data_IF_325349214943
#
_entry.id   IF_325349214943
#
_cell.length_a   1.000
_cell.length_b   1.000
_cell.length_c   1.000
_cell.angle_alpha   90.00
_cell.angle_beta   90.00
_cell.angle_gamma   90.00
#
_symmetry.space_group_name_H-M   'P 1'
#
loop_
_entity.id
_entity.type
_entity.pdbx_description
1 polymer ?
#
# COMPACT_ATOMS: atom_id res chain seq x y z
N UNK A 1 -4.89 0.84 13.21
CA UNK A 1 -4.51 -0.59 13.05
C UNK A 1 -4.36 0.05 11.49
N UNK A 2 -3.26 -0.56 10.90
CA UNK A 2 -3.01 -0.37 8.89
C UNK A 2 -3.55 -1.56 8.33
N UNK A 3 -4.08 -0.67 7.11
CA UNK A 3 -4.58 -1.95 6.47
C UNK A 3 -3.92 -2.02 4.57
N UNK A 4 -3.68 -2.96 4.61
CA UNK A 4 -3.11 -2.57 2.96
C UNK A 4 -3.79 -3.02 1.84
N UNK A 5 -4.40 -1.87 0.72
CA UNK A 5 -5.14 -1.72 -0.26
C UNK A 5 -3.81 -2.05 -1.44
N UNK A 6 -3.58 -3.01 -2.41
CA UNK A 6 -3.32 -3.01 -3.80
C UNK A 6 -4.07 -2.34 -4.87
N UNK A 7 -3.06 -1.50 -5.35
CA UNK A 7 -4.04 -0.29 -6.37
C UNK A 7 -3.06 -0.45 -7.86
N UNK A 8 -2.28 -1.43 -7.75
CA UNK A 8 -1.77 -2.04 -9.11
C UNK A 8 -2.71 -2.91 -9.71
N UNK A 9 -1.99 -3.42 -11.35
CA UNK A 9 -3.00 -4.13 -11.97
C UNK A 9 -3.67 -5.77 -11.53
N UNK A 10 -4.46 -5.65 -11.30
CA UNK A 10 -5.16 -6.53 -10.38
C UNK A 10 -5.33 -7.82 -11.58
N UNK A 11 -4.29 -8.50 -12.08
CA UNK A 11 -4.16 -9.80 -12.81
C UNK A 11 -3.18 -10.78 -12.54
N UNK A 12 -3.54 -12.08 -12.58
CA UNK A 12 -3.47 -13.30 -12.29
C UNK A 12 -1.73 -13.31 -12.89
N UNK A 13 -1.76 -13.08 -14.39
CA UNK A 13 -0.34 -12.57 -14.77
C UNK A 13 0.42 -11.55 -13.94
N UNK A 14 0.13 -11.09 -13.26
CA UNK A 14 0.73 -9.84 -12.82
C UNK A 14 2.13 -10.71 -11.73
N UNK A 15 3.33 -10.15 -11.88
CA UNK A 15 4.76 -10.59 -10.73
C UNK A 15 3.92 -10.48 -9.27
N UNK A 16 2.79 -9.66 -8.89
CA UNK A 16 2.23 -9.95 -7.53
C UNK A 16 1.06 -10.01 -7.12
N UNK A 17 0.72 -11.19 -7.94
CA UNK A 17 -0.81 -11.46 -8.02
C UNK A 17 -0.91 -12.29 -6.35
N UNK A 18 0.27 -12.75 -6.20
CA UNK A 18 -0.01 -13.16 -4.37
C UNK A 18 -0.27 -11.46 -3.30
N UNK A 19 0.40 -11.02 -3.66
CA UNK A 19 -0.17 -9.26 -3.08
C UNK A 19 -1.58 -9.37 -2.97
N UNK A 20 -2.30 -9.48 -4.38
CA UNK A 20 -3.45 -9.03 -4.76
C UNK A 20 -4.39 -9.35 -3.55
N UNK A 21 -4.13 -10.99 -3.45
CA UNK A 21 -4.80 -11.86 -2.37
C UNK A 21 -4.42 -11.49 -1.01
N UNK A 22 -3.76 -10.34 -0.87
CA UNK A 22 -3.50 -10.13 0.55
C UNK A 22 -4.42 -8.88 0.67
N UNK A 23 -4.70 -8.24 -0.07
CA UNK A 23 -5.43 -6.86 -0.17
C UNK A 23 -6.65 -6.52 0.91
N UNK A 24 -7.29 -5.85 1.68
CA UNK A 24 -7.84 -5.32 2.42
C UNK A 24 -7.76 -6.14 3.83
N UNK A 25 -6.38 -6.64 4.21
CA UNK A 25 -5.78 -7.41 5.45
C UNK A 25 -5.09 -6.15 6.73
N UNK A 26 -5.08 -6.42 7.58
CA UNK A 26 -4.29 -5.36 8.19
C UNK A 26 -2.62 -6.26 7.99
N UNK A 27 -2.49 -5.35 8.60
CA UNK A 27 -0.64 -4.98 8.18
C UNK A 27 0.16 -4.80 9.53
N UNK A 28 1.35 -5.48 10.05
CA UNK A 28 2.04 -4.33 10.71
C UNK A 28 3.32 -3.47 10.14
N UNK A 29 3.11 -2.71 10.19
CA UNK A 29 4.54 -1.83 9.72
C UNK A 29 5.59 -1.68 10.33
N UNK A 30 6.64 -2.45 10.29
CA UNK A 30 8.09 -3.08 10.83
C UNK A 30 8.99 -1.76 10.31
N UNK A 31 8.93 -0.94 9.24
CA UNK A 31 10.05 -0.39 9.19
C UNK A 31 9.66 0.56 7.58
N UNK A 32 10.24 1.53 7.47
CA UNK A 32 10.06 2.55 6.27
C UNK A 32 11.67 2.25 5.59
N UNK A 33 11.23 1.69 4.20
CA UNK A 33 12.06 1.30 2.97
C UNK A 33 12.85 2.25 2.53
N UNK A 34 12.47 2.97 1.80
CA UNK A 34 12.19 4.57 1.17
C UNK A 34 11.17 5.40 2.18
N UNK A 35 12.49 6.98 2.40
CA UNK A 35 11.34 7.77 3.37
C UNK A 35 10.38 8.72 2.09
N UNK A 36 10.87 8.78 0.72
CA UNK A 36 10.17 9.87 -0.23
C UNK A 36 10.80 10.84 -0.63
N UNK A 37 10.62 11.68 -1.09
CA UNK A 37 10.73 13.35 -1.07
C UNK A 37 9.74 14.60 -0.77
N UNK A 38 10.17 14.68 0.59
CA UNK A 38 8.59 15.65 1.17
C UNK A 38 8.58 15.34 2.16
N UNK A 39 7.36 16.69 3.10
CA UNK A 39 7.88 16.88 4.44
C UNK A 39 6.11 15.75 5.03
N UNK A 40 5.57 15.94 3.55
CA UNK A 40 4.09 15.25 4.24
C UNK A 40 3.49 14.34 3.16
N UNK A 41 2.61 13.82 3.44
CA UNK A 41 2.34 12.74 2.33
C UNK A 41 1.73 13.07 1.10
N UNK A 42 1.26 14.45 1.23
CA UNK A 42 1.01 14.88 -0.06
C UNK A 42 2.12 15.33 -0.88
N UNK A 43 2.80 16.43 -0.29
CA UNK A 43 4.10 16.54 -1.02
C UNK A 43 4.88 15.65 -1.79
N UNK A 44 4.92 14.29 -1.06
CA UNK A 44 5.69 13.07 -1.29
C UNK A 44 4.75 12.27 -2.98
N UNK A 45 3.44 12.47 -2.95
CA UNK A 45 2.57 12.31 -3.78
C UNK A 45 2.51 12.90 -4.78
N UNK A 46 2.93 14.57 -5.03
CA UNK A 46 2.84 15.36 -5.94
C UNK A 46 4.21 14.91 -6.79
N UNK A 47 5.42 14.75 -6.11
CA UNK A 47 7.06 14.89 -6.36
C UNK A 47 6.92 13.08 -6.95
N UNK A 48 5.88 12.68 -7.06
CA UNK A 48 5.96 11.14 -7.23
C UNK A 48 6.58 10.12 -6.65
N UNK A 49 7.74 10.84 -5.50
CA UNK A 49 8.16 9.82 -4.82
C UNK A 49 7.30 9.32 -3.17
N UNK A 50 6.56 8.61 -3.42
CA UNK A 50 5.51 8.71 -1.91
C UNK A 50 7.15 7.93 -1.21
N UNK A 51 6.49 7.73 0.25
CA UNK A 51 7.30 6.68 0.85
C UNK A 51 7.04 5.35 0.60
N UNK A 52 7.99 4.22 0.95
CA UNK A 52 7.50 2.77 1.09
C UNK A 52 7.75 2.15 2.52
N UNK A 53 7.28 1.44 3.09
CA UNK A 53 7.18 1.56 3.74
C UNK A 53 7.21 -0.64 3.86
N UNK A 54 7.89 -1.53 4.85
CA UNK A 54 7.84 -2.70 4.94
C UNK A 54 6.86 -3.14 5.85
N UNK A 55 5.97 -4.32 5.56
CA UNK A 55 4.50 -4.38 6.37
C UNK A 55 4.51 -6.29 5.99
N UNK A 56 4.28 -6.60 7.34
CA UNK A 56 3.99 -7.77 7.53
C UNK A 56 2.05 -8.25 7.81
N UNK A 57 2.40 -9.25 7.40
CA UNK A 57 0.85 -10.11 7.38
C UNK A 57 0.74 -10.61 8.51
N UNK A 58 -0.62 -10.61 8.90
CA UNK A 58 -0.75 -11.95 10.17
C UNK A 58 -0.68 -13.31 9.97
N UNK A 59 -0.17 -13.66 8.58
CA UNK A 59 0.36 -15.14 8.36
C UNK A 59 2.29 -15.21 8.26
N UNK A 60 2.44 -14.07 8.34
CA UNK A 60 4.27 -13.50 8.39
C UNK A 60 5.09 -13.44 6.91
N UNK A 61 3.75 -13.55 6.03
CA UNK A 61 4.11 -12.77 4.83
C UNK A 61 4.33 -11.34 4.94
N UNK A 62 6.08 -10.67 4.40
CA UNK A 62 5.90 -9.71 4.25
C UNK A 62 6.57 -9.13 2.79
N UNK A 63 6.26 -8.23 2.67
CA UNK A 63 6.54 -7.10 1.83
C UNK A 63 6.76 -5.78 1.77
N UNK A 64 6.78 -4.72 0.92
CA UNK A 64 7.09 -3.30 0.86
C UNK A 64 5.88 -2.85 0.18
N UNK A 65 5.40 -1.74 0.58
CA UNK A 65 3.53 -1.22 0.72
C UNK A 65 4.47 0.27 0.56
N UNK A 66 3.84 1.26 -0.23
CA UNK A 66 3.36 2.55 -0.89
C UNK A 66 2.82 3.23 0.19
N UNK A 67 2.90 4.59 0.21
CA UNK A 67 2.58 5.41 1.27
C UNK A 67 0.28 5.17 1.02
N UNK A 68 0.38 5.13 -0.21
CA UNK A 68 -0.92 5.36 -0.70
C UNK A 68 -1.43 4.14 -0.63
N UNK A 69 -1.26 3.10 -0.36
CA UNK A 69 -1.67 0.84 -0.24
C UNK A 69 -1.84 0.98 1.57
N UNK A 70 -1.62 2.35 2.25
CA UNK A 70 -1.63 1.82 3.40
C UNK A 70 -2.79 2.88 4.42
N UNK A 71 -4.04 2.30 4.75
CA UNK A 71 -5.12 3.19 5.10
C UNK A 71 -4.93 2.74 6.36
N UNK A 72 -5.64 3.75 7.02
CA UNK A 72 -5.83 3.94 8.61
C UNK A 72 -6.98 3.26 9.45
N UNK A 73 -7.55 3.55 8.54
CA UNK A 73 -9.39 2.10 8.75
C UNK A 73 -9.59 1.96 7.66
N UNK A 74 -10.34 0.54 8.08
CA UNK A 74 -10.93 -0.03 6.92
C UNK A 74 -11.98 0.36 6.59
N UNK A 75 -12.78 1.61 6.12
CA UNK A 75 -13.59 2.19 6.25
C UNK A 75 -13.13 3.30 5.00
N UNK A 76 -11.62 3.55 4.83
CA UNK A 76 -11.26 4.45 4.17
C UNK A 76 -10.64 3.78 2.38
N UNK A 77 -11.13 2.62 2.11
CA UNK A 77 -10.81 2.15 0.58
C UNK A 77 -11.63 3.17 -0.22
N UNK A 78 -10.81 3.92 -0.67
CA UNK A 78 -11.25 4.52 -2.05
C UNK A 78 -10.82 3.64 -3.04
N UNK A 79 -11.79 2.62 -3.36
CA UNK A 79 -11.83 2.33 -4.96
C UNK A 79 -12.54 3.30 -5.65
N UNK A 80 -11.83 4.86 -5.64
CA UNK A 80 -12.99 5.47 -6.69
C UNK A 80 -12.27 4.94 -8.10
N UNK A 81 -13.50 4.11 -8.22
CA UNK A 81 -13.75 3.30 -9.81
C UNK A 81 -13.74 4.96 -11.20
N UNK A 82 -11.79 4.73 -11.45
CA UNK A 82 -12.09 5.45 -12.58
C UNK A 82 -13.08 5.40 -13.70
N UNK A 83 -14.17 5.79 -13.43
CA UNK A 83 -15.35 6.15 -14.12
C UNK A 83 -14.88 6.93 -15.71
N UNK A 84 -13.93 5.97 -16.55
CA UNK A 84 -13.57 6.62 -17.84
C UNK A 84 -14.61 6.10 -18.87
#
# INVERSE_FOLDING_TARGET
MTYFEYHCDESEDSAHAELWHHTHQQVAVLGVDDPGVGDTPEERAEEGCPRVYFVRFSDGYEHSAFEDELMDSEDDYEMEDYIG
#
